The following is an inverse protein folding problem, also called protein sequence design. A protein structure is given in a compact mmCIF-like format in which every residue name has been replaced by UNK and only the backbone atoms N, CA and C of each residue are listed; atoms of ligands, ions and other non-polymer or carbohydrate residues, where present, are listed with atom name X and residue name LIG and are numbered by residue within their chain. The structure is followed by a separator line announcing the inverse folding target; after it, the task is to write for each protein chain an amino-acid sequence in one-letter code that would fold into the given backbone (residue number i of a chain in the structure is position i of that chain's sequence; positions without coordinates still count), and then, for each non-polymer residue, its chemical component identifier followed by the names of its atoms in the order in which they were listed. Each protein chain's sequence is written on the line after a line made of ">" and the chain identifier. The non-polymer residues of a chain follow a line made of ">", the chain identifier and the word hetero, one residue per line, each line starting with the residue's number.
data_IF_207927306534
#
_entry.id   IF_207927306534
#
_cell.length_a   1.000
_cell.length_b   1.000
_cell.length_c   1.000
_cell.angle_alpha   90.00
_cell.angle_beta   90.00
_cell.angle_gamma   90.00
#
_symmetry.space_group_name_H-M   'P 1'
#
loop_
_entity.id
_entity.type
_entity.pdbx_description
1 polymer ?
#
# COMPACT_ATOMS: atom_id res chain seq x y z
N UNK A 1 -3.68 -31.33 7.98
CA UNK A 1 -3.57 -30.95 6.99
C UNK A 1 -2.61 -29.20 7.52
N UNK A 2 -1.44 -29.49 6.68
CA UNK A 2 -0.64 -28.20 7.18
C UNK A 2 -1.17 -26.99 6.89
N UNK A 3 -1.18 -25.86 7.75
CA UNK A 3 -1.93 -24.78 7.83
C UNK A 3 -0.63 -23.94 7.50
N UNK A 4 -0.91 -24.29 5.79
CA UNK A 4 -0.35 -23.12 4.25
C UNK A 4 0.15 -21.69 5.47
N UNK A 5 0.92 -21.09 6.00
CA UNK A 5 1.38 -20.03 6.40
C UNK A 5 1.26 -18.82 5.29
N UNK A 6 0.02 -18.45 5.03
CA UNK A 6 0.60 -17.45 3.48
C UNK A 6 1.61 -16.75 3.57
N UNK A 7 2.78 -16.68 2.96
CA UNK A 7 3.35 -15.65 2.54
C UNK A 7 3.44 -14.39 2.28
N UNK A 8 2.98 -13.42 2.90
CA UNK A 8 3.06 -12.25 1.82
C UNK A 8 3.45 -11.88 0.83
N UNK A 9 2.52 -12.35 -0.54
CA UNK A 9 3.22 -11.41 -1.76
C UNK A 9 4.20 -10.65 -1.57
N UNK A 10 5.73 -10.48 -2.27
CA UNK A 10 6.22 -9.39 -3.19
C UNK A 10 5.47 -8.77 -3.62
N UNK A 11 5.04 -7.17 -3.22
CA UNK A 11 4.34 -6.02 -4.03
C UNK A 11 5.52 -5.43 -5.32
N UNK A 12 5.02 -5.82 -6.68
CA UNK A 12 5.46 -5.52 -7.50
C UNK A 12 4.95 -4.63 -8.41
N UNK A 13 3.28 -4.26 -8.43
CA UNK A 13 3.32 -3.16 -8.91
C UNK A 13 1.66 -3.23 -8.38
N UNK A 14 0.68 -2.15 -9.43
CA UNK A 14 -0.93 -1.66 -9.17
C UNK A 14 -1.49 -3.24 -9.08
N UNK A 15 -0.96 -4.20 -9.97
CA UNK A 15 -2.01 -5.09 -10.23
C UNK A 15 -2.35 -6.72 -8.84
N UNK A 16 -1.64 -6.18 -8.43
CA UNK A 16 -1.25 -7.09 -6.81
C UNK A 16 -1.25 -6.50 -5.71
N UNK A 17 -1.56 -5.09 -6.16
CA UNK A 17 -1.56 -3.56 -4.66
C UNK A 17 -2.84 -4.68 -3.51
N UNK A 18 -3.72 -4.42 -4.05
CA UNK A 18 -5.04 -4.75 -3.12
C UNK A 18 -4.53 -5.94 -2.12
N UNK A 19 -4.23 -7.28 -2.86
CA UNK A 19 -3.87 -8.78 -2.23
C UNK A 19 -2.42 -8.57 -1.55
N UNK A 20 -1.73 -7.67 -1.86
CA UNK A 20 -0.86 -7.09 -1.09
C UNK A 20 -1.20 -6.76 0.08
N UNK A 21 -1.62 -5.67 0.14
CA UNK A 21 -2.11 -4.75 1.21
C UNK A 21 -3.13 -5.54 2.24
N UNK A 22 -4.21 -6.28 1.99
CA UNK A 22 -4.75 -7.13 2.83
C UNK A 22 -3.76 -7.94 3.18
N UNK A 23 -2.70 -8.88 3.07
CA UNK A 23 -1.99 -9.75 3.34
C UNK A 23 -0.74 -8.92 4.41
N UNK A 24 -0.43 -7.31 4.04
CA UNK A 24 0.76 -7.22 4.86
C UNK A 24 0.32 -6.16 6.22
N UNK A 25 -1.13 -6.23 6.31
CA UNK A 25 -1.97 -5.27 7.51
C UNK A 25 -2.13 -6.71 7.89
N UNK A 26 -2.82 -7.74 7.97
CA UNK A 26 -2.69 -9.24 8.11
C UNK A 26 -1.53 -9.74 9.24
N UNK A 27 -0.03 -9.28 8.19
CA UNK A 27 0.85 -9.62 9.02
C UNK A 27 1.57 -8.64 10.03
N UNK A 28 1.40 -7.54 10.19
CA UNK A 28 1.49 -6.22 10.71
C UNK A 28 0.30 -6.22 12.35
N UNK A 29 -0.68 -7.00 11.52
CA UNK A 29 -1.39 -7.54 13.21
C UNK A 29 -1.03 -8.23 13.58
N UNK A 30 -0.37 -9.89 13.48
CA UNK A 30 -0.20 -10.48 14.02
C UNK A 30 1.15 -10.06 14.82
N UNK A 31 2.15 -9.63 14.28
CA UNK A 31 3.36 -8.87 14.52
C UNK A 31 3.28 -7.98 15.97
N UNK A 32 1.32 -7.48 16.28
CA UNK A 32 1.21 -6.44 16.99
C UNK A 32 1.63 -4.77 16.52
N UNK A 33 2.21 -4.08 15.55
CA UNK A 33 2.46 -3.58 14.96
C UNK A 33 1.71 -2.70 13.80
N UNK A 34 0.76 -3.47 13.85
CA UNK A 34 -0.08 -2.45 12.49
C UNK A 34 -0.01 -1.01 12.92
N UNK A 35 -0.40 -0.31 13.80
CA UNK A 35 -0.61 0.96 14.40
C UNK A 35 0.32 1.81 14.00
N UNK A 36 2.09 0.87 13.93
CA UNK A 36 2.62 1.81 13.38
C UNK A 36 3.01 2.38 12.04
N UNK A 37 2.10 1.43 11.47
CA UNK A 37 2.22 1.36 9.85
C UNK A 37 0.59 2.14 9.01
N UNK A 38 -0.41 2.36 10.52
CA UNK A 38 -1.65 2.80 10.22
C UNK A 38 -1.44 4.29 10.48
N UNK A 39 0.06 4.88 12.04
CA UNK A 39 -0.21 5.71 12.51
C UNK A 39 -1.39 6.22 13.58
N UNK A 40 -1.48 5.15 14.17
CA UNK A 40 -2.56 5.18 15.48
C UNK A 40 -2.08 4.99 16.67
N UNK A 41 -0.60 4.10 16.57
CA UNK A 41 0.51 4.34 17.46
C UNK A 41 1.00 5.37 17.30
N UNK A 42 0.31 6.83 17.15
CA UNK A 42 1.37 7.71 17.68
C UNK A 42 1.51 7.96 18.64
N UNK A 43 2.87 7.93 19.20
CA UNK A 43 3.97 8.48 20.46
C UNK A 43 3.29 9.91 20.50
N UNK A 44 2.05 9.97 21.43
CA UNK A 44 1.62 11.29 22.14
C UNK A 44 2.78 11.83 23.03
N UNK A 45 3.42 12.73 23.04
CA UNK A 45 4.18 12.75 24.30
C UNK A 45 3.14 13.95 25.47
N UNK A 46 2.22 14.28 24.97
CA UNK A 46 1.45 14.96 25.42
C UNK A 46 0.58 14.56 26.40
N UNK A 47 0.13 13.21 26.03
CA UNK A 47 -0.55 12.33 27.32
C UNK A 47 0.24 12.06 28.57
N UNK A 48 1.61 11.96 27.68
CA UNK A 48 2.88 11.96 29.16
C UNK A 48 2.91 12.99 29.97
N UNK A 49 2.60 14.43 29.96
CA UNK A 49 2.60 15.82 30.12
C UNK A 49 1.63 15.80 31.09
N UNK A 50 0.57 15.13 31.32
CA UNK A 50 0.07 14.96 32.56
C UNK A 50 0.57 13.82 33.95
N UNK A 51 1.08 12.85 33.35
CA UNK A 51 1.68 12.12 34.25
C UNK A 51 2.86 12.36 34.60
N UNK A 52 3.11 12.45 36.33
CA UNK A 52 4.77 12.77 36.67
C UNK A 52 5.49 11.66 36.32
N UNK A 53 5.62 11.33 35.26
CA UNK A 53 6.57 9.97 35.19
C UNK A 53 7.94 10.36 35.20
N UNK A 54 8.73 9.59 35.96
CA UNK A 54 10.53 9.78 35.93
C UNK A 54 10.78 9.53 34.75
N UNK A 55 11.84 10.46 34.28
CA UNK A 55 12.16 10.34 32.88
C UNK A 55 13.06 9.15 32.04
N UNK A 56 12.88 8.08 33.14
CA UNK A 56 13.71 6.82 32.98
C UNK A 56 12.35 6.09 31.89
N UNK A 57 10.87 5.93 32.65
CA UNK A 57 10.01 5.33 31.92
C UNK A 57 9.42 6.19 30.61
N UNK A 58 9.75 7.23 30.67
CA UNK A 58 9.55 8.11 29.29
C UNK A 58 10.93 7.33 28.06
N UNK A 59 12.20 7.54 28.33
CA UNK A 59 12.90 6.56 27.87
C UNK A 59 12.52 5.50 27.69
N UNK A 60 12.22 4.59 28.17
CA UNK A 60 11.95 3.13 28.41
C UNK A 60 10.32 2.81 27.13
N UNK A 61 9.65 4.26 26.87
CA UNK A 61 8.71 3.78 25.98
C UNK A 61 8.93 4.81 24.87
N UNK A 62 9.77 5.34 24.55
CA UNK A 62 10.30 6.01 23.03
C UNK A 62 11.58 4.86 22.79
N UNK A 63 12.22 4.31 23.67
CA UNK A 63 12.58 2.32 22.71
C UNK A 63 11.76 1.79 22.22
N UNK A 64 10.49 1.42 22.78
CA UNK A 64 10.09 0.27 22.52
C UNK A 64 9.13 0.86 21.29
N UNK A 65 9.08 2.46 21.22
CA UNK A 65 8.16 2.58 19.72
C UNK A 65 9.16 2.55 18.56
N UNK A 66 10.49 2.95 19.10
CA UNK A 66 11.43 2.87 18.22
C UNK A 66 11.69 1.62 17.62
N UNK A 67 11.89 0.69 18.56
CA UNK A 67 11.85 -0.94 17.95
C UNK A 67 10.69 -1.23 17.20
N UNK A 68 9.49 -1.05 17.88
CA UNK A 68 7.71 -1.31 16.74
C UNK A 68 8.36 -0.55 15.69
N UNK A 69 8.77 0.47 15.12
CA UNK A 69 8.50 0.87 14.21
C UNK A 69 9.68 0.38 13.25
N UNK A 70 10.83 0.33 13.44
CA UNK A 70 11.21 -0.58 12.82
C UNK A 70 11.57 -2.04 12.17
N UNK A 71 10.81 -2.38 13.38
CA UNK A 71 10.02 -4.22 13.04
C UNK A 71 8.76 -3.75 11.94
N UNK A 72 7.84 -2.88 12.12
CA UNK A 72 7.03 -2.28 10.98
C UNK A 72 7.45 -2.07 9.89
N UNK A 73 8.55 -1.47 9.75
CA UNK A 73 9.43 -0.46 8.23
C UNK A 73 9.74 -2.01 7.75
N UNK A 74 10.77 -2.96 8.74
CA UNK A 74 11.58 -4.21 8.02
C UNK A 74 10.34 -4.86 7.31
N UNK A 75 9.30 -5.58 8.12
CA UNK A 75 8.27 -6.24 7.69
C UNK A 75 7.88 -5.69 6.08
N UNK A 76 7.46 -4.43 6.31
CA UNK A 76 6.74 -3.65 4.90
C UNK A 76 7.63 -4.24 3.92
N UNK A 77 9.20 -3.74 4.27
CA UNK A 77 10.26 -3.44 2.68
C UNK A 77 10.96 -5.12 2.71
N UNK A 78 10.85 -5.75 3.75
CA UNK A 78 10.92 -7.30 3.06
C UNK A 78 9.74 -8.08 1.71
N UNK A 79 8.63 -7.20 2.01
CA UNK A 79 7.49 -7.23 1.25
C UNK A 79 7.11 -6.50 -0.32
N UNK A 80 8.26 -5.90 -0.30
CA UNK A 80 8.25 -4.84 -1.30
C UNK A 80 9.28 -5.15 -2.37
N UNK A 81 9.20 -4.91 -3.95
CA UNK A 81 10.21 -5.50 -5.18
C UNK A 81 11.65 -4.42 -4.75
N UNK A 82 12.32 -4.50 -5.00
CA UNK A 82 13.94 -3.77 -5.26
C UNK A 82 13.42 -2.32 -5.80
N UNK A 83 12.34 -2.34 -6.79
CA UNK A 83 12.45 -0.91 -7.55
C UNK A 83 11.41 -0.03 -7.11
N UNK A 84 10.25 -0.74 -5.93
CA UNK A 84 9.55 -0.07 -5.15
C UNK A 84 10.66 0.17 -3.84
N UNK A 85 11.25 -0.68 -3.19
CA UNK A 85 12.26 -0.37 -2.14
C UNK A 85 13.40 1.27 -2.54
N UNK A 86 13.18 1.01 -4.04
CA UNK A 86 14.05 2.60 -4.22
C UNK A 86 13.49 3.62 -4.43
N UNK A 87 12.12 3.31 -4.67
CA UNK A 87 11.04 4.68 -4.67
C UNK A 87 10.75 5.26 -2.92
N UNK A 88 11.27 4.46 -2.27
CA UNK A 88 10.82 4.12 -0.67
C UNK A 88 11.89 5.00 -0.04
N UNK A 89 13.25 4.80 -0.64
CA UNK A 89 14.55 5.11 0.29
C UNK A 89 14.40 5.75 1.66
N UNK A 90 14.25 6.91 1.40
CA UNK A 90 14.16 7.98 2.12
C UNK A 90 13.27 8.04 3.40
N UNK A 91 11.82 6.99 3.24
CA UNK A 91 11.03 6.76 4.35
C UNK A 91 11.50 6.18 5.73
N UNK A 92 11.35 6.70 6.49
CA UNK A 92 12.31 6.26 7.47
C UNK A 92 11.87 5.32 8.78
N UNK A 93 10.05 5.85 8.62
CA UNK A 93 9.25 4.96 9.78
C UNK A 93 8.30 4.58 8.53
N UNK A 94 7.61 3.31 9.21
CA UNK A 94 6.56 2.39 8.75
C UNK A 94 5.36 3.12 8.39
N UNK A 95 5.05 4.22 9.07
CA UNK A 95 3.83 5.17 8.26
C UNK A 95 4.42 5.61 7.11
N UNK A 96 5.44 6.36 6.72
CA UNK A 96 5.97 7.36 5.68
C UNK A 96 6.02 5.71 4.44
N UNK A 97 6.63 4.76 4.67
CA UNK A 97 6.83 3.85 3.67
C UNK A 97 5.15 3.50 3.20
N UNK A 98 4.18 3.16 4.03
CA UNK A 98 3.10 2.54 4.05
C UNK A 98 2.04 3.42 3.51
N UNK A 99 2.30 4.50 3.04
CA UNK A 99 2.14 5.66 2.70
C UNK A 99 2.24 6.31 1.58
N UNK A 100 3.62 6.27 1.44
CA UNK A 100 4.23 6.28 -0.08
C UNK A 100 3.99 5.26 -1.17
N UNK A 101 3.83 4.36 -0.52
CA UNK A 101 3.09 2.89 -1.06
C UNK A 101 2.06 3.19 -1.84
N UNK A 102 0.82 3.58 -0.41
CA UNK A 102 -0.32 4.33 -1.27
C UNK A 102 -0.52 5.29 -2.24
N UNK A 103 0.57 6.09 -1.99
CA UNK A 103 0.61 7.46 -2.67
C UNK A 103 0.92 7.09 -4.56
N UNK A 104 1.93 6.10 -4.69
CA UNK A 104 2.52 5.56 -5.87
C UNK A 104 1.15 4.48 -6.34
N UNK A 105 0.65 3.71 -5.90
CA UNK A 105 -0.41 3.29 -5.91
C UNK A 105 -1.94 4.04 -7.23
N UNK A 106 -2.22 4.83 -6.01
CA UNK A 106 -3.31 6.39 -6.31
C UNK A 106 -2.48 6.33 -7.45
N UNK A 107 -1.70 7.06 -7.86
CA UNK A 107 -0.74 7.38 -8.67
C UNK A 107 -1.30 7.21 -10.46
N UNK A 108 -0.54 5.92 -10.08
CA UNK A 108 -0.36 4.58 -10.91
C UNK A 108 -1.91 4.40 -11.60
N UNK A 109 -2.93 4.52 -10.80
CA UNK A 109 -4.29 4.08 -11.15
C UNK A 109 -4.76 5.39 -11.80
N UNK A 110 -4.32 6.55 -11.13
CA UNK A 110 -4.82 8.22 -11.97
C UNK A 110 -4.41 7.59 -12.91
N UNK A 111 -3.12 7.76 -13.62
CA UNK A 111 -2.59 7.67 -14.80
C UNK A 111 -3.10 6.64 -15.85
N UNK A 112 -3.28 5.30 -15.47
CA UNK A 112 -3.87 4.24 -16.24
C UNK A 112 -5.13 4.52 -16.36
N UNK A 113 -6.42 5.11 -15.32
CA UNK A 113 -7.60 5.44 -15.87
C UNK A 113 -7.65 6.67 -16.82
N UNK A 114 -6.54 7.60 -16.82
CA UNK A 114 -6.52 8.93 -17.72
C UNK A 114 -6.41 8.27 -19.28
N UNK A 115 -5.40 7.32 -19.42
CA UNK A 115 -4.96 6.57 -20.54
C UNK A 115 -6.37 5.50 -21.20
N UNK A 116 -6.85 4.76 -20.16
CA UNK A 116 -8.10 4.27 -20.55
C UNK A 116 -9.43 4.68 -21.30
N UNK A 117 -9.61 6.68 -20.68
CA UNK A 117 -10.58 7.00 -20.81
C UNK A 117 -10.57 7.98 -21.88
N UNK A 118 -8.69 8.38 -22.22
CA UNK A 118 -8.61 8.77 -23.71
C UNK A 118 -8.65 7.39 -24.57
N UNK A 119 -8.56 6.29 -24.52
CA UNK A 119 -8.82 5.29 -25.31
C UNK A 119 -10.33 5.22 -25.55
N UNK A 120 -11.27 5.43 -24.67
CA UNK A 120 -12.43 5.08 -24.62
C UNK A 120 -12.82 5.95 -25.48
N UNK A 121 -12.72 7.81 -25.22
CA UNK A 121 -13.23 8.55 -25.99
C UNK A 121 -12.29 8.89 -27.52
N UNK A 122 -11.54 8.37 -27.60
CA UNK A 122 -10.68 8.02 -29.02
C UNK A 122 -11.24 6.78 -29.90
N UNK A 123 -12.03 6.03 -29.12
CA UNK A 123 -12.93 4.53 -29.95
C UNK A 123 -13.98 5.05 -30.90
N UNK A 124 -13.80 5.69 -31.74
CA UNK A 124 -14.29 5.81 -33.23
C UNK A 124 -14.64 4.79 -33.28
N UNK A 125 -15.62 4.38 -34.30
CA UNK A 125 -16.16 3.51 -34.92
C UNK A 125 -15.77 3.55 -36.50
N UNK A 126 -14.89 2.76 -37.16
CA UNK A 126 -14.55 2.85 -38.48
C UNK A 126 -15.48 1.87 -39.15
N UNK A 127 -15.38 2.42 -40.67
CA UNK A 127 -16.27 1.03 -41.36
C UNK A 127 -15.30 0.21 -41.98
N UNK A 128 -14.17 0.23 -41.47
CA UNK A 128 -13.01 -1.16 -41.56
C UNK A 128 -13.03 -2.19 -40.85
N UNK A 129 -13.39 -1.68 -39.68
CA UNK A 129 -13.56 -3.01 -38.14
C UNK A 129 -15.14 -3.63 -37.95
N UNK A 130 -15.04 -4.69 -37.92
CA UNK A 130 -15.97 -5.52 -37.60
C UNK A 130 -17.14 -4.85 -36.25
N UNK A 131 -18.38 -4.61 -36.03
CA UNK A 131 -18.56 -3.85 -34.92
C UNK A 131 -18.34 -4.54 -33.85
N UNK A 132 -18.98 -6.07 -34.00
CA UNK A 132 -18.31 -7.00 -32.72
C UNK A 132 -17.14 -6.74 -32.28
N UNK A 133 -15.89 -6.61 -33.50
CA UNK A 133 -14.28 -6.41 -32.41
C UNK A 133 -14.45 -4.77 -31.61
N UNK A 134 -15.29 -3.67 -32.25
CA UNK A 134 -15.60 -2.19 -31.40
C UNK A 134 -16.53 -2.50 -30.21
N UNK A 135 -17.22 -3.32 -29.94
CA UNK A 135 -18.04 -3.81 -29.36
C UNK A 135 -17.31 -4.44 -27.98
N UNK A 136 -16.55 -5.47 -28.33
CA UNK A 136 -15.40 -6.29 -27.55
C UNK A 136 -14.12 -5.25 -26.98
N UNK A 137 -13.75 -4.05 -27.42
CA UNK A 137 -12.87 -3.07 -27.30
C UNK A 137 -13.57 -2.34 -26.31
N UNK A 138 -14.78 -1.92 -26.31
CA UNK A 138 -15.58 -0.53 -25.41
C UNK A 138 -15.57 -1.70 -23.53
N UNK A 139 -16.39 -2.95 -24.21
CA UNK A 139 -16.40 -3.87 -23.01
C UNK A 139 -15.30 -3.86 -22.26
N UNK A 140 -13.68 -4.52 -22.83
CA UNK A 140 -12.59 -4.45 -22.15
C UNK A 140 -12.10 -2.94 -21.56
N UNK A 141 -12.50 -2.14 -21.71
CA UNK A 141 -11.81 -1.07 -21.46
C UNK A 141 -12.83 -0.41 -20.38
N UNK A 142 -14.49 -0.78 -20.15
CA UNK A 142 -14.92 -0.51 -18.94
C UNK A 142 -14.59 -1.66 -17.70
N UNK A 143 -14.92 -3.29 -18.47
CA UNK A 143 -14.20 -3.96 -17.43
C UNK A 143 -12.86 -4.10 -16.61
N UNK A 144 -11.62 -2.62 -17.08
CA UNK A 144 -10.59 -2.25 -16.87
C UNK A 144 -10.84 -0.93 -15.61
N UNK A 145 -11.99 -0.64 -16.36
CA UNK A 145 -12.34 0.56 -15.46
C UNK A 145 -12.87 -0.18 -14.24
N UNK A 146 -13.43 -0.76 -14.08
CA UNK A 146 -14.24 -1.34 -12.76
C UNK A 146 -13.33 -1.70 -11.87
N UNK A 147 -12.47 -2.19 -12.20
CA UNK A 147 -11.29 -3.04 -11.68
C UNK A 147 -10.36 -2.45 -11.08
N UNK A 148 -10.66 -0.60 -10.95
CA UNK A 148 -9.15 -0.06 -10.67
C UNK A 148 -9.87 0.90 -9.16
N UNK A 149 -10.81 0.86 -8.89
CA UNK A 149 -12.12 1.17 -7.54
C UNK A 149 -11.35 0.11 -6.68
#
# INVERSE_FOLDING_TARGET
>A
ASADTPTCPTLIGPSNFQIWKLQIMAKLRREKVLGMALGTDIFSPTLSRTLTISSTAMLEEILKWVEWNKRAHGIIQDSISNALLLKTEMHTTAWDIFNALLSIHQASNLTSTFYILQQLFNSAWSRGFAISGHITLLQTLEACLGRMK
#
